data_IF_695918618631
#
_entry.id   IF_695918618631
#
_cell.length_a   1.000
_cell.length_b   1.000
_cell.length_c   1.000
_cell.angle_alpha   90.00
_cell.angle_beta   90.00
_cell.angle_gamma   90.00
#
_symmetry.space_group_name_H-M   'P 1'
#
loop_
_entity.id
_entity.type
_entity.pdbx_description
1 polymer ?
#
# COMPACT_ATOMS: atom_id res chain seq x y z
N UNK A 1 76.64 -121.05 56.40
CA UNK A 1 76.04 -120.04 57.52
C UNK A 1 76.76 -118.53 58.10
N UNK A 2 77.75 -118.17 58.15
CA UNK A 2 78.60 -117.27 58.54
C UNK A 2 78.80 -115.98 56.96
N UNK A 3 78.62 -116.43 55.99
CA UNK A 3 78.47 -115.29 54.82
C UNK A 3 76.98 -114.43 55.11
N UNK A 4 75.66 -114.54 55.63
CA UNK A 4 75.15 -113.67 55.47
C UNK A 4 74.58 -113.05 56.90
N UNK A 5 75.53 -113.20 57.76
CA UNK A 5 75.88 -111.88 58.97
C UNK A 5 76.77 -110.76 58.35
N UNK A 6 77.84 -110.85 57.91
CA UNK A 6 78.42 -109.79 57.26
C UNK A 6 77.87 -108.90 56.06
N UNK A 7 76.87 -109.43 55.46
CA UNK A 7 76.24 -108.56 54.72
C UNK A 7 75.02 -107.55 55.56
N UNK A 8 74.50 -108.40 56.34
CA UNK A 8 73.44 -107.58 57.60
C UNK A 8 74.36 -106.60 58.38
N UNK A 9 75.36 -106.78 58.67
CA UNK A 9 76.30 -105.40 59.28
C UNK A 9 77.04 -104.54 58.28
N UNK A 10 77.21 -104.73 56.91
CA UNK A 10 76.98 -103.97 55.68
C UNK A 10 76.20 -102.78 55.94
N UNK A 11 74.94 -103.48 55.73
CA UNK A 11 73.73 -102.74 55.28
C UNK A 11 73.32 -101.92 56.29
N UNK A 12 73.39 -102.88 57.67
CA UNK A 12 72.73 -101.39 58.89
C UNK A 12 74.28 -100.51 58.90
N UNK A 13 75.60 -100.21 58.40
CA UNK A 13 76.34 -99.08 58.46
C UNK A 13 76.01 -98.52 57.12
N UNK A 14 75.44 -99.09 56.05
CA UNK A 14 74.78 -98.19 55.08
C UNK A 14 73.99 -97.45 55.32
N UNK A 15 72.35 -97.84 56.03
CA UNK A 15 71.48 -97.53 56.46
C UNK A 15 71.40 -96.28 57.47
N UNK A 16 72.65 -96.62 58.17
CA UNK A 16 73.10 -95.89 59.75
C UNK A 16 73.82 -94.33 59.17
N UNK A 17 74.64 -94.77 57.92
CA UNK A 17 74.69 -93.41 57.35
C UNK A 17 73.90 -92.55 56.33
N UNK A 18 73.31 -93.66 55.76
CA UNK A 18 72.38 -92.40 55.07
C UNK A 18 71.28 -92.22 56.37
N UNK A 19 70.71 -92.41 56.99
CA UNK A 19 69.95 -91.67 58.25
C UNK A 19 70.74 -90.70 58.95
N UNK A 20 72.19 -90.86 59.06
CA UNK A 20 72.89 -89.42 59.50
C UNK A 20 73.07 -88.63 58.75
N UNK A 21 72.68 -88.49 57.04
CA UNK A 21 72.64 -87.58 56.11
C UNK A 21 71.18 -87.39 56.01
N UNK A 22 70.16 -87.99 56.26
CA UNK A 22 69.19 -87.61 56.00
C UNK A 22 68.69 -87.13 57.96
N UNK A 23 69.43 -87.00 59.03
CA UNK A 23 69.26 -85.72 59.68
C UNK A 23 69.74 -84.49 59.42
N UNK A 24 71.03 -84.83 58.97
CA UNK A 24 71.53 -83.27 58.33
C UNK A 24 70.84 -82.62 57.15
N UNK A 25 70.38 -83.17 56.41
CA UNK A 25 69.36 -82.43 55.07
C UNK A 25 67.81 -82.45 56.19
N UNK A 26 67.38 -82.79 57.09
CA UNK A 26 66.11 -82.36 58.07
C UNK A 26 66.63 -80.75 58.73
N UNK A 27 68.05 -80.90 59.25
CA UNK A 27 68.31 -80.86 60.18
C UNK A 27 68.56 -79.08 59.47
N UNK A 28 69.31 -78.65 57.95
CA UNK A 28 69.19 -77.78 56.73
C UNK A 28 67.54 -77.24 56.02
N UNK A 29 66.65 -78.54 56.43
CA UNK A 29 65.18 -77.92 56.34
C UNK A 29 64.66 -77.75 57.51
N UNK A 30 64.77 -77.58 59.16
CA UNK A 30 64.58 -77.04 60.44
C UNK A 30 65.03 -76.05 60.78
N UNK A 31 65.83 -75.47 59.87
CA UNK A 31 66.84 -74.13 60.03
C UNK A 31 66.44 -72.52 59.24
N UNK A 32 65.48 -72.66 58.21
CA UNK A 32 65.03 -71.71 57.43
C UNK A 32 64.04 -71.58 57.60
N UNK A 33 63.16 -71.53 58.18
CA UNK A 33 62.03 -70.53 58.45
C UNK A 33 62.24 -69.44 58.93
N UNK A 34 62.06 -68.43 58.52
CA UNK A 34 60.81 -67.79 58.69
C UNK A 34 60.42 -66.90 57.21
N UNK A 35 58.91 -66.62 57.57
CA UNK A 35 57.85 -66.07 56.84
C UNK A 35 58.27 -65.42 55.39
N UNK A 36 56.99 -66.11 54.43
CA UNK A 36 56.24 -65.00 53.80
C UNK A 36 54.78 -65.38 53.15
N UNK A 37 53.71 -64.83 53.54
CA UNK A 37 52.32 -65.09 53.21
C UNK A 37 52.03 -65.74 52.13
N UNK A 38 51.40 -66.63 52.37
CA UNK A 38 50.08 -67.14 51.31
C UNK A 38 49.54 -66.21 50.66
N UNK A 39 50.06 -66.18 49.34
CA UNK A 39 49.08 -65.62 48.22
C UNK A 39 48.53 -66.74 47.69
N UNK A 40 47.69 -67.58 47.49
CA UNK A 40 46.84 -67.94 46.20
C UNK A 40 46.80 -67.25 44.70
N UNK A 41 47.57 -67.11 44.03
CA UNK A 41 46.83 -66.54 42.92
C UNK A 41 46.07 -67.48 41.97
N UNK A 42 45.10 -66.34 42.36
CA UNK A 42 43.89 -66.63 41.27
C UNK A 42 43.79 -65.52 40.54
N UNK A 43 43.95 -65.78 39.56
CA UNK A 43 43.33 -64.32 38.20
C UNK A 43 42.68 -64.93 37.66
N UNK A 44 41.30 -65.65 37.67
CA UNK A 44 40.34 -65.33 36.68
C UNK A 44 39.91 -64.23 37.82
N UNK A 45 39.78 -62.99 36.98
CA UNK A 45 39.11 -61.97 37.21
C UNK A 45 38.51 -62.45 35.73
N UNK A 46 37.12 -62.53 36.21
CA UNK A 46 36.08 -62.43 35.27
C UNK A 46 36.05 -61.06 35.26
N UNK A 47 36.10 -60.35 34.21
CA UNK A 47 35.99 -58.47 34.59
C UNK A 47 34.47 -58.41 33.89
N UNK A 48 33.63 -58.82 34.64
CA UNK A 48 32.20 -58.46 34.99
C UNK A 48 32.22 -56.79 34.56
N UNK A 49 32.60 -56.55 33.51
CA UNK A 49 32.56 -54.96 32.85
C UNK A 49 30.98 -55.20 32.66
N UNK A 50 30.30 -54.90 33.48
CA UNK A 50 29.12 -54.23 33.53
C UNK A 50 29.08 -52.98 33.10
N UNK A 51 29.80 -52.52 32.08
CA UNK A 51 29.14 -51.26 31.22
C UNK A 51 27.83 -51.06 31.87
N UNK A 52 28.02 -50.20 32.60
CA UNK A 52 26.76 -49.35 33.56
C UNK A 52 26.27 -48.77 31.76
N UNK A 53 25.73 -49.13 31.09
CA UNK A 53 25.46 -48.85 29.89
C UNK A 53 24.18 -47.62 30.09
N UNK A 54 24.48 -46.34 30.26
CA UNK A 54 23.59 -45.15 30.05
C UNK A 54 22.39 -45.25 28.99
N UNK A 55 21.33 -45.07 29.15
CA UNK A 55 20.29 -45.37 28.63
C UNK A 55 19.30 -44.35 28.58
N UNK A 56 19.15 -43.54 27.46
CA UNK A 56 18.55 -42.47 26.81
C UNK A 56 18.02 -42.24 25.31
N UNK A 57 17.10 -41.26 25.12
CA UNK A 57 16.65 -41.38 24.07
C UNK A 57 16.75 -39.56 23.50
N UNK A 58 17.03 -39.45 22.52
CA UNK A 58 17.42 -38.08 22.15
C UNK A 58 16.14 -38.24 20.58
N UNK A 59 14.82 -36.80 21.29
CA UNK A 59 13.93 -36.36 19.98
C UNK A 59 14.43 -35.44 19.80
N UNK A 60 14.34 -35.15 18.57
CA UNK A 60 14.35 -34.15 17.35
C UNK A 60 13.05 -33.25 17.73
N UNK A 61 12.35 -33.46 17.97
CA UNK A 61 10.97 -32.94 17.70
C UNK A 61 10.48 -32.06 16.68
N UNK A 62 10.89 -33.10 15.24
CA UNK A 62 10.68 -32.50 14.20
C UNK A 62 11.64 -31.62 13.68
N UNK A 63 13.05 -31.72 14.42
CA UNK A 63 13.99 -31.71 13.54
C UNK A 63 15.20 -33.01 13.55
N UNK A 64 16.68 -32.58 12.59
CA UNK A 64 16.88 -33.69 11.83
C UNK A 64 18.45 -33.57 12.48
N UNK A 65 18.87 -34.97 12.62
CA UNK A 65 20.02 -35.15 13.02
C UNK A 65 21.27 -35.68 12.24
N UNK A 66 22.39 -34.69 11.79
CA UNK A 66 23.43 -35.39 11.26
C UNK A 66 24.11 -36.92 11.43
N UNK A 67 24.19 -36.60 12.91
CA UNK A 67 24.45 -37.99 13.24
C UNK A 67 24.09 -38.34 15.07
N UNK A 68 23.59 -39.64 15.30
CA UNK A 68 22.80 -39.37 17.08
C UNK A 68 24.09 -40.22 17.54
N UNK A 69 25.56 -40.43 17.28
CA UNK A 69 26.54 -41.22 17.38
C UNK A 69 26.50 -40.19 19.03
N UNK A 70 26.69 -40.70 20.37
CA UNK A 70 27.34 -40.02 21.63
C UNK A 70 28.67 -40.75 21.89
N UNK A 71 29.68 -40.20 21.76
CA UNK A 71 30.69 -40.87 22.72
C UNK A 71 30.75 -40.07 24.29
N UNK A 72 30.83 -41.69 25.39
CA UNK A 72 30.85 -40.24 26.77
C UNK A 72 32.36 -40.95 27.06
N UNK A 73 32.61 -39.67 28.14
CA UNK A 73 34.61 -40.03 28.32
C UNK A 73 34.18 -39.18 29.95
N UNK A 74 34.35 -39.77 30.97
CA UNK A 74 34.59 -39.36 32.57
C UNK A 74 33.19 -38.77 32.92
N UNK A 75 31.79 -39.57 32.40
CA UNK A 75 30.76 -39.43 32.94
C UNK A 75 30.30 -38.30 31.82
N UNK A 76 30.66 -37.78 31.11
CA UNK A 76 30.56 -36.62 30.36
C UNK A 76 30.23 -36.39 29.03
N UNK A 77 29.44 -36.56 28.14
CA UNK A 77 28.99 -36.15 26.55
C UNK A 77 29.26 -35.09 25.80
N UNK A 78 29.00 -34.69 24.90
CA UNK A 78 28.59 -33.73 23.81
C UNK A 78 27.39 -34.30 23.21
N UNK A 79 25.61 -33.45 23.23
CA UNK A 79 25.21 -34.11 22.73
C UNK A 79 25.20 -33.59 20.86
N UNK A 80 24.51 -34.63 19.78
CA UNK A 80 24.23 -33.86 18.53
C UNK A 80 23.50 -32.70 18.58
N UNK A 81 23.19 -32.21 17.51
CA UNK A 81 22.37 -30.52 17.94
C UNK A 81 22.08 -30.99 16.09
N UNK A 82 20.48 -30.84 16.04
CA UNK A 82 19.73 -31.30 15.56
C UNK A 82 19.16 -30.25 14.47
N UNK A 83 19.00 -30.07 13.25
CA UNK A 83 18.60 -28.83 12.91
C UNK A 83 17.23 -29.06 12.22
N UNK A 84 16.40 -27.76 12.09
CA UNK A 84 14.70 -27.80 11.96
C UNK A 84 14.82 -26.28 11.18
N UNK A 85 14.25 -26.34 9.83
CA UNK A 85 14.41 -25.12 9.58
C UNK A 85 13.03 -23.90 9.97
N UNK A 86 13.66 -23.11 10.07
CA UNK A 86 12.60 -21.86 10.32
C UNK A 86 13.05 -21.88 12.00
N UNK A 87 13.71 -22.40 12.48
CA UNK A 87 13.94 -22.36 14.03
C UNK A 87 15.28 -22.34 14.77
N UNK A 88 16.03 -21.66 15.55
CA UNK A 88 17.22 -21.63 16.39
C UNK A 88 16.78 -23.04 17.23
N UNK A 89 17.81 -23.77 17.13
CA UNK A 89 17.77 -24.79 18.84
C UNK A 89 18.52 -24.04 20.01
N UNK A 90 17.77 -24.19 20.98
CA UNK A 90 17.52 -23.49 22.18
C UNK A 90 18.72 -24.81 22.92
N UNK A 91 18.50 -26.14 22.86
CA UNK A 91 19.09 -26.77 23.68
C UNK A 91 17.64 -28.53 23.56
N UNK A 92 18.29 -29.48 24.98
CA UNK A 92 16.84 -29.85 25.19
C UNK A 92 16.16 -29.75 26.55
N UNK A 93 14.86 -30.42 26.55
CA UNK A 93 14.19 -30.66 27.77
C UNK A 93 13.65 -31.77 27.91
N UNK A 94 13.71 -32.32 29.64
CA UNK A 94 13.17 -33.64 29.78
C UNK A 94 11.60 -33.55 29.54
N UNK A 95 11.12 -32.56 29.29
CA UNK A 95 9.12 -32.44 28.83
C UNK A 95 9.39 -31.96 27.52
N UNK A 96 8.30 -32.97 26.52
CA UNK A 96 7.97 -32.21 25.53
C UNK A 96 7.26 -31.03 25.50
N UNK A 97 8.03 -29.62 24.81
CA UNK A 97 7.48 -28.33 24.85
C UNK A 97 7.68 -27.93 26.15
N UNK A 98 8.56 -28.36 27.28
CA UNK A 98 9.18 -27.82 28.12
C UNK A 98 10.40 -26.98 28.21
N UNK A 99 11.12 -26.07 29.12
CA UNK A 99 11.89 -24.99 29.21
C UNK A 99 12.89 -25.86 28.94
N UNK A 100 14.17 -25.24 28.81
CA UNK A 100 15.59 -25.73 27.92
C UNK A 100 16.01 -26.07 29.50
N UNK A 101 15.93 -27.36 29.76
CA UNK A 101 16.93 -27.91 31.06
C UNK A 101 18.26 -28.40 30.62
N UNK A 102 18.44 -28.55 29.52
CA UNK A 102 20.12 -29.24 29.18
C UNK A 102 20.65 -28.37 28.11
N UNK A 103 21.73 -28.46 27.66
CA UNK A 103 23.15 -27.70 26.65
C UNK A 103 23.46 -29.03 26.05
N UNK A 104 23.44 -29.03 25.35
CA UNK A 104 24.39 -30.32 23.98
C UNK A 104 26.14 -30.33 25.03
N UNK A 105 26.34 -29.63 26.57
CA UNK A 105 27.77 -30.18 26.81
C UNK A 105 27.06 -31.07 28.43
N UNK A 106 26.97 -32.00 28.31
CA UNK A 106 26.46 -32.76 29.50
C UNK A 106 27.77 -33.44 30.43
N UNK A 107 27.76 -32.27 31.70
CA UNK A 107 29.00 -32.61 32.62
C UNK A 107 28.71 -34.02 33.05
N UNK A 108 27.36 -34.35 33.28
CA UNK A 108 27.30 -35.76 34.24
C UNK A 108 25.84 -36.98 33.43
N UNK A 109 26.02 -37.67 32.83
CA UNK A 109 25.18 -38.06 31.69
C UNK A 109 24.16 -39.00 32.80
N UNK A 110 24.56 -39.29 34.34
CA UNK A 110 23.43 -39.26 35.21
C UNK A 110 22.22 -38.34 34.90
N UNK A 111 22.44 -37.09 34.79
CA UNK A 111 21.55 -36.16 34.47
C UNK A 111 20.27 -36.55 33.36
N UNK A 112 21.04 -37.07 32.47
CA UNK A 112 19.87 -37.34 31.67
C UNK A 112 19.60 -39.35 31.22
N UNK A 113 20.61 -40.02 32.26
CA UNK A 113 20.28 -41.30 32.25
C UNK A 113 18.77 -41.47 32.38
N UNK A 114 18.00 -42.91 31.83
CA UNK A 114 16.84 -42.95 31.48
C UNK A 114 15.83 -42.23 31.67
N UNK A 115 16.52 -41.00 31.24
CA UNK A 115 14.91 -40.13 30.32
C UNK A 115 15.09 -40.03 28.75
N UNK A 116 13.92 -39.66 28.31
CA UNK A 116 13.51 -39.46 26.83
C UNK A 116 14.26 -37.51 26.72
N UNK A 117 14.62 -37.29 25.93
CA UNK A 117 15.22 -35.91 25.75
C UNK A 117 14.62 -34.75 24.65
N UNK A 118 13.84 -33.89 24.61
CA UNK A 118 13.56 -32.92 22.94
C UNK A 118 14.17 -32.36 22.90
N UNK A 119 14.29 -32.10 21.98
CA UNK A 119 15.20 -30.78 21.29
C UNK A 119 14.12 -29.69 21.91
N UNK A 120 14.29 -28.24 21.69
CA UNK A 120 13.64 -27.48 22.22
C UNK A 120 13.87 -26.36 21.59
N UNK A 121 13.15 -25.48 20.43
CA UNK A 121 13.15 -24.73 19.63
C UNK A 121 12.82 -23.41 20.04
N UNK A 122 13.15 -22.37 19.49
CA UNK A 122 12.08 -20.62 18.91
C UNK A 122 12.44 -20.52 17.77
N UNK A 123 10.97 -20.44 17.36
CA UNK A 123 10.84 -19.52 15.66
C UNK A 123 11.34 -18.27 15.28
N UNK A 124 11.80 -18.61 14.20
CA UNK A 124 12.86 -17.35 13.68
C UNK A 124 11.67 -16.40 13.07
N UNK A 125 11.91 -15.35 13.83
CA UNK A 125 11.49 -13.97 12.93
C UNK A 125 11.53 -13.55 11.31
N UNK A 126 11.13 -13.26 10.60
CA UNK A 126 11.31 -13.18 9.05
C UNK A 126 10.75 -11.73 8.62
N UNK A 127 10.93 -10.80 7.93
CA UNK A 127 10.67 -9.95 7.68
C UNK A 127 9.68 -9.57 6.31
N UNK A 128 8.98 -8.52 6.16
CA UNK A 128 7.76 -8.67 5.14
C UNK A 128 7.85 -7.04 4.83
N UNK A 129 9.18 -6.98 4.02
CA UNK A 129 8.89 -5.25 2.60
C UNK A 129 7.52 -5.30 1.82
N UNK A 130 7.22 -4.51 1.69
CA UNK A 130 5.82 -4.13 0.60
C UNK A 130 6.20 -3.03 -0.12
N UNK A 131 6.32 -2.55 -1.49
CA UNK A 131 6.48 -1.89 -2.42
C UNK A 131 5.38 -1.11 -3.02
N UNK A 132 4.47 -0.54 -2.57
CA UNK A 132 3.30 -0.22 -2.76
C UNK A 132 2.79 0.92 -4.25
N UNK A 133 4.29 1.36 -4.40
CA UNK A 133 4.53 2.17 -5.88
C UNK A 133 3.47 3.31 -5.69
N UNK A 134 3.53 4.36 -4.38
CA UNK A 134 2.51 5.59 -4.10
C UNK A 134 1.48 4.91 -3.62
N UNK A 135 0.94 3.74 -3.60
CA UNK A 135 -0.16 3.06 -3.30
C UNK A 135 -0.32 3.36 -1.36
N UNK A 136 -1.52 3.18 -0.69
CA UNK A 136 -1.35 2.88 0.12
C UNK A 136 -2.12 1.31 1.24
N UNK A 137 -2.08 0.87 2.47
CA UNK A 137 -2.82 -0.39 3.04
C UNK A 137 -2.95 -0.32 4.51
N UNK A 138 -3.52 -0.34 4.77
CA UNK A 138 -3.94 -0.84 5.84
C UNK A 138 -3.62 -2.22 6.49
N UNK A 139 -3.85 -2.30 8.25
CA UNK A 139 -3.50 -3.88 8.48
C UNK A 139 -2.40 -5.06 7.89
N UNK A 140 -1.28 -4.19 7.62
CA UNK A 140 -0.41 -5.23 6.63
C UNK A 140 0.51 -5.52 8.13
N UNK A 141 0.85 -6.90 7.82
CA UNK A 141 1.97 -7.80 8.32
C UNK A 141 3.52 -7.20 7.95
N UNK A 142 4.09 -7.01 8.90
CA UNK A 142 5.61 -6.73 9.15
C UNK A 142 6.77 -7.84 8.71
N UNK A 143 6.11 -8.52 9.77
CA UNK A 143 6.69 -9.84 10.22
C UNK A 143 6.18 -10.98 10.20
N UNK A 144 7.07 -12.02 10.31
CA UNK A 144 6.05 -13.74 10.15
C UNK A 144 6.87 -14.76 10.61
N UNK A 145 6.37 -15.66 10.90
CA UNK A 145 7.41 -16.89 11.27
C UNK A 145 7.13 -18.04 10.77
N UNK A 146 7.28 -19.24 10.73
CA UNK A 146 7.18 -20.26 10.00
C UNK A 146 5.83 -20.98 10.44
N UNK A 147 5.72 -20.87 11.66
CA UNK A 147 3.72 -21.34 12.15
C UNK A 147 2.79 -20.58 11.53
N UNK A 148 2.93 -19.87 10.85
CA UNK A 148 1.90 -19.10 10.35
C UNK A 148 1.57 -19.00 9.40
N UNK A 149 0.16 -18.75 9.02
CA UNK A 149 -0.74 -18.54 7.38
C UNK A 149 -1.39 -17.17 7.53
N UNK A 150 -1.40 -16.58 6.76
CA UNK A 150 -1.70 -15.05 6.33
C UNK A 150 -1.99 -14.87 4.59
N UNK A 151 -2.90 -14.11 4.61
CA UNK A 151 -3.30 -13.18 3.59
C UNK A 151 -3.17 -11.99 3.36
N UNK A 152 -2.36 -11.79 2.08
CA UNK A 152 -1.78 -9.82 1.87
C UNK A 152 -2.67 -9.01 1.45
N UNK A 153 -2.75 -7.79 2.54
CA UNK A 153 -3.93 -7.28 2.39
C UNK A 153 -3.88 -6.70 0.51
N UNK A 154 -4.94 -6.42 0.09
CA UNK A 154 -5.14 -5.67 -0.93
C UNK A 154 -5.04 -4.14 -0.51
N UNK A 155 -3.91 -3.60 -1.54
CA UNK A 155 -3.19 -1.93 -1.27
C UNK A 155 -4.50 -1.17 -1.97
N UNK A 156 -4.64 0.27 -1.29
CA UNK A 156 -5.42 0.92 -2.55
C UNK A 156 -4.57 2.31 -3.07
N UNK A 157 -4.65 2.54 -4.40
CA UNK A 157 -4.24 3.58 -5.19
C UNK A 157 -5.22 4.79 -5.96
N UNK A 158 -5.38 6.08 -5.91
CA UNK A 158 -6.12 6.87 -6.38
C UNK A 158 -6.18 6.78 -7.91
N UNK A 159 -7.21 6.72 -8.86
CA UNK A 159 -7.09 6.51 -10.30
C UNK A 159 -6.48 5.13 -10.73
N UNK A 160 -5.99 4.38 -10.04
CA UNK A 160 -5.79 2.79 -10.70
C UNK A 160 -6.44 2.01 -9.80
N UNK A 161 -6.50 0.75 -10.57
CA UNK A 161 -6.89 -0.69 -10.12
C UNK A 161 -6.11 -1.46 -9.59
N UNK A 162 -6.10 -2.12 -8.57
CA UNK A 162 -4.46 -3.27 -7.91
C UNK A 162 -4.90 -4.28 -8.33
N UNK A 163 -4.21 -4.99 -9.12
CA UNK A 163 -4.12 -6.33 -9.70
C UNK A 163 -3.34 -7.58 -9.16
N UNK A 164 -2.49 -6.98 -8.32
CA UNK A 164 -2.34 -8.42 -7.77
C UNK A 164 -0.64 -8.21 -6.78
N UNK A 165 -0.32 -9.20 -6.15
CA UNK A 165 1.48 -8.82 -6.03
C UNK A 165 2.06 -9.61 -6.68
N UNK A 166 3.47 -8.91 -6.25
CA UNK A 166 4.38 -10.09 -7.26
C UNK A 166 5.45 -9.77 -6.26
N UNK A 167 7.13 -10.61 -6.66
CA UNK A 167 8.31 -10.43 -5.86
C UNK A 167 8.25 -12.19 -5.13
N UNK A 168 8.11 -12.44 -3.99
CA UNK A 168 8.53 -13.45 -3.45
C UNK A 168 7.14 -14.85 -3.89
N UNK A 169 6.19 -14.49 -4.31
CA UNK A 169 5.88 -15.10 -5.24
C UNK A 169 5.42 -15.35 -6.37
N UNK A 170 6.56 -14.68 -6.78
CA UNK A 170 7.10 -14.50 -8.87
C UNK A 170 6.67 -13.22 -9.14
N UNK A 171 6.85 -13.87 -10.50
CA UNK A 171 6.30 -12.43 -11.39
C UNK A 171 5.50 -12.80 -11.81
N UNK A 172 3.95 -13.30 -12.16
CA UNK A 172 2.75 -13.03 -12.25
C UNK A 172 1.66 -12.32 -11.21
N UNK A 173 1.52 -10.98 -11.21
CA UNK A 173 0.56 -11.10 -10.16
C UNK A 173 -0.59 -11.34 -9.36
N UNK A 174 -0.96 -11.90 -8.36
CA UNK A 174 -1.72 -11.87 -7.52
C UNK A 174 -2.67 -11.58 -6.67
N UNK A 175 -4.15 -11.13 -6.32
CA UNK A 175 -4.50 -10.18 -5.38
C UNK A 175 -4.51 -10.86 -4.31
N UNK A 176 -5.81 -12.35 -4.11
CA UNK A 176 -5.76 -12.81 -2.89
C UNK A 176 -4.64 -13.53 -2.07
N UNK A 177 -3.20 -13.32 -2.38
CA UNK A 177 -1.77 -14.13 -1.87
C UNK A 177 -1.94 -14.44 -0.50
N UNK A 178 -1.71 -15.88 -0.60
CA UNK A 178 -2.31 -16.73 0.72
C UNK A 178 -0.52 -16.95 1.29
N UNK A 179 -0.26 -16.58 2.38
CA UNK A 179 1.58 -17.30 2.86
C UNK A 179 1.24 -18.45 3.56
N UNK A 180 1.66 -19.62 2.94
CA UNK A 180 1.35 -21.06 3.85
C UNK A 180 2.33 -21.35 5.31
N UNK A 181 1.65 -21.84 5.62
CA UNK A 181 2.73 -22.11 7.08
C UNK A 181 3.53 -23.00 6.27
N UNK A 182 5.05 -23.04 7.07
CA UNK A 182 6.31 -23.26 6.56
C UNK A 182 6.99 -22.70 5.67
N UNK A 183 6.60 -21.56 5.16
CA UNK A 183 7.03 -20.07 4.35
C UNK A 183 8.33 -19.94 5.34
N UNK A 184 9.69 -19.73 4.71
CA UNK A 184 10.88 -18.82 5.55
C UNK A 184 11.68 -18.08 4.88
N UNK A 185 12.47 -16.96 5.18
CA UNK A 185 12.98 -16.33 4.56
C UNK A 185 12.31 -14.96 4.50
N UNK A 186 12.95 -13.87 4.44
CA UNK A 186 12.40 -12.49 4.12
C UNK A 186 11.88 -12.82 2.97
N UNK A 187 10.35 -11.43 3.08
CA UNK A 187 9.43 -11.31 2.13
C UNK A 187 9.68 -10.36 1.60
N UNK A 188 9.48 -9.94 0.27
CA UNK A 188 9.33 -8.42 -0.66
C UNK A 188 8.10 -8.67 -1.33
N UNK A 189 7.38 -7.81 -1.38
CA UNK A 189 6.38 -7.85 -2.37
C UNK A 189 5.90 -6.21 -3.03
N UNK A 190 5.70 -6.21 -4.80
CA UNK A 190 5.41 -5.19 -5.19
C UNK A 190 4.02 -5.34 -5.13
N UNK A 191 3.35 -4.22 -5.58
CA UNK A 191 1.92 -4.13 -5.65
C UNK A 191 2.22 -3.77 -7.32
N UNK A 192 0.83 -4.28 -7.81
CA UNK A 192 1.17 -4.11 -9.06
C UNK A 192 -0.43 -3.26 -9.84
N UNK A 193 -0.21 -2.67 -10.40
CA UNK A 193 -1.73 -1.53 -10.81
C UNK A 193 -1.86 -1.12 -12.37
N UNK A 194 -2.98 -0.97 -12.46
CA UNK A 194 -3.43 -0.83 -13.83
C UNK A 194 -4.18 0.75 -13.83
N UNK A 195 -3.70 1.89 -14.76
CA UNK A 195 -3.92 3.06 -14.28
C UNK A 195 -5.37 3.24 -15.26
N UNK A 196 -6.52 4.16 -14.70
CA UNK A 196 -7.43 3.71 -14.95
C UNK A 196 -7.77 5.38 -16.07
N UNK A 197 -8.59 4.69 -17.26
CA UNK A 197 -8.35 5.82 -18.50
C UNK A 197 -10.08 6.20 -18.43
N UNK A 198 -9.96 7.52 -18.90
CA UNK A 198 -11.01 8.55 -18.91
C UNK A 198 -11.07 9.08 -20.44
N UNK A 199 -12.34 9.81 -20.77
CA UNK A 199 -12.82 10.34 -22.33
C UNK A 199 -12.19 11.86 -21.86
N UNK A 200 -11.87 12.64 -23.06
CA UNK A 200 -11.35 14.09 -23.13
C UNK A 200 -12.44 14.46 -24.60
N UNK A 201 -13.53 14.60 -24.58
CA UNK A 201 -14.10 15.45 -25.46
C UNK A 201 -13.96 16.94 -25.41
N UNK A 202 -13.90 17.59 -26.60
CA UNK A 202 -13.66 19.07 -26.58
C UNK A 202 -14.65 19.28 -28.00
N UNK A 203 -15.94 20.23 -27.29
CA UNK A 203 -16.78 20.26 -28.50
C UNK A 203 -17.04 21.95 -28.18
N UNK A 204 -16.97 22.88 -29.75
CA UNK A 204 -17.59 24.23 -29.37
C UNK A 204 -18.97 24.42 -29.19
N UNK A 205 -19.48 25.53 -28.32
CA UNK A 205 -20.52 25.93 -28.47
C UNK A 205 -20.34 27.19 -28.54
N UNK A 206 -21.69 27.50 -29.76
CA UNK A 206 -22.00 28.96 -30.73
C UNK A 206 -23.01 29.19 -30.44
N UNK A 207 -23.30 30.39 -29.60
CA UNK A 207 -24.72 30.78 -29.37
C UNK A 207 -25.33 30.33 -28.52
N UNK A 208 -24.72 29.18 -27.60
CA UNK A 208 -25.65 28.27 -26.90
C UNK A 208 -26.24 27.44 -27.35
N UNK A 209 -25.34 26.80 -28.34
CA UNK A 209 -25.87 25.65 -29.11
C UNK A 209 -24.31 24.93 -29.31
N UNK A 210 -24.28 23.58 -28.61
CA UNK A 210 -23.33 22.68 -28.52
C UNK A 210 -23.35 21.84 -29.86
N UNK A 211 -21.83 21.84 -30.52
CA UNK A 211 -21.74 21.25 -31.80
C UNK A 211 -20.80 20.20 -31.83
N UNK A 212 -21.40 18.95 -31.49
CA UNK A 212 -20.27 17.29 -31.25
C UNK A 212 -19.88 17.16 -32.36
N UNK A 213 -19.68 18.05 -33.27
CA UNK A 213 -18.61 17.46 -34.92
C UNK A 213 -18.00 18.29 -34.92
N UNK A 214 -17.70 20.06 -34.22
CA UNK A 214 -17.30 20.75 -34.33
C UNK A 214 -18.21 21.97 -35.35
N UNK A 215 -17.89 23.01 -35.68
CA UNK A 215 -18.10 24.15 -37.03
C UNK A 215 -16.65 24.77 -37.58
N UNK A 216 -16.85 24.30 -38.91
CA UNK A 216 -15.46 25.08 -39.82
C UNK A 216 -15.36 26.69 -39.23
N UNK A 217 -14.05 27.07 -38.96
CA UNK A 217 -13.66 27.71 -38.41
C UNK A 217 -14.20 28.36 -36.75
N UNK A 218 -14.25 27.49 -35.72
CA UNK A 218 -14.12 27.58 -34.72
C UNK A 218 -13.71 26.44 -34.04
N UNK A 219 -12.35 26.81 -34.09
CA UNK A 219 -10.87 25.63 -34.08
C UNK A 219 -10.19 26.11 -32.36
N UNK A 220 -9.83 24.86 -32.17
CA UNK A 220 -8.71 24.85 -30.87
C UNK A 220 -7.75 23.78 -31.39
N UNK A 221 -6.78 24.00 -30.80
CA UNK A 221 -6.12 23.24 -30.10
C UNK A 221 -5.64 22.24 -28.89
N UNK A 222 -5.56 21.43 -28.86
CA UNK A 222 -5.12 19.89 -27.68
C UNK A 222 -3.77 19.58 -26.93
N UNK A 223 -3.16 20.04 -26.11
CA UNK A 223 -1.95 19.29 -25.63
C UNK A 223 -2.16 18.50 -24.36
N UNK A 224 -1.78 17.29 -24.42
CA UNK A 224 -1.75 16.19 -23.59
C UNK A 224 -0.03 16.10 -23.10
N UNK A 225 0.33 16.11 -21.58
CA UNK A 225 1.03 16.19 -20.98
C UNK A 225 2.25 16.84 -21.44
N UNK A 226 1.75 18.14 -22.42
CA UNK A 226 2.59 18.91 -22.71
C UNK A 226 2.92 18.54 -24.41
N UNK A 227 2.60 17.65 -24.97
CA UNK A 227 2.38 17.15 -26.64
C UNK A 227 1.39 17.80 -27.24
N UNK A 228 2.00 18.08 -28.24
CA UNK A 228 0.41 18.69 -29.02
C UNK A 228 -0.18 17.64 -29.87
N UNK A 229 -1.34 17.27 -29.35
CA UNK A 229 -1.68 16.02 -29.79
C UNK A 229 -3.05 16.41 -30.98
N UNK A 230 -3.13 17.38 -31.15
CA UNK A 230 -4.38 18.13 -32.03
C UNK A 230 -4.11 19.78 -32.32
N UNK A 231 -3.99 19.99 -33.80
CA UNK A 231 -3.53 21.62 -34.15
C UNK A 231 -4.62 21.98 -34.51
N UNK A 232 -5.25 23.25 -34.64
CA UNK A 232 -6.61 23.94 -34.66
C UNK A 232 -7.78 23.42 -35.32
N UNK A 233 -8.04 22.35 -35.05
CA UNK A 233 -9.05 21.18 -35.31
C UNK A 233 -10.36 21.88 -34.72
N UNK A 234 -11.57 21.31 -35.33
CA UNK A 234 -12.87 22.06 -34.67
C UNK A 234 -14.21 20.62 -33.75
N UNK A 235 -12.97 19.47 -33.32
CA UNK A 235 -13.60 18.86 -33.08
C UNK A 235 -12.30 17.81 -32.17
N UNK A 236 -12.34 17.34 -30.81
CA UNK A 236 -11.53 16.40 -30.66
C UNK A 236 -12.11 15.55 -29.32
N UNK A 237 -11.82 14.26 -29.46
CA UNK A 237 -12.04 12.91 -28.52
C UNK A 237 -11.29 12.29 -28.36
N UNK A 238 -11.21 11.68 -27.66
CA UNK A 238 -10.31 10.41 -26.89
C UNK A 238 -10.82 10.07 -25.52
N UNK A 239 -11.21 8.67 -26.04
CA UNK A 239 -11.22 7.56 -25.09
C UNK A 239 -10.20 6.89 -23.74
N UNK A 240 -9.41 6.93 -24.06
CA UNK A 240 -8.01 6.58 -23.64
C UNK A 240 -7.36 7.18 -22.82
N UNK A 241 -7.13 8.61 -22.22
CA UNK A 241 -6.64 9.54 -21.62
C UNK A 241 -6.38 8.45 -20.26
N UNK A 242 -5.08 8.80 -19.84
CA UNK A 242 -4.92 7.93 -17.96
C UNK A 242 -5.04 9.23 -17.39
N UNK A 243 -5.16 8.18 -16.05
CA UNK A 243 -5.55 9.21 -14.74
C UNK A 243 -4.24 10.40 -14.21
N UNK A 244 -4.33 11.35 -14.32
CA UNK A 244 -3.46 12.15 -14.05
C UNK A 244 -2.47 13.25 -14.90
N UNK A 245 -3.19 12.76 -15.96
CA UNK A 245 -2.63 13.29 -17.54
C UNK A 245 -3.10 15.34 -17.53
N UNK A 246 -2.61 15.88 -17.87
CA UNK A 246 -2.78 16.92 -18.32
C UNK A 246 -3.31 17.15 -19.73
N UNK A 247 -4.15 18.16 -19.35
CA UNK A 247 -5.15 18.66 -20.70
C UNK A 247 -4.99 19.97 -20.89
N UNK A 248 -4.72 20.75 -21.85
CA UNK A 248 -4.08 22.09 -22.45
C UNK A 248 -5.56 22.05 -23.68
N UNK A 249 -5.97 23.03 -23.76
CA UNK A 249 -6.81 23.58 -24.76
C UNK A 249 -6.40 25.17 -25.00
N UNK A 250 -6.38 25.35 -26.05
CA UNK A 250 -6.35 27.06 -26.37
C UNK A 250 -7.03 27.26 -27.64
N UNK A 251 -8.13 28.48 -27.51
CA UNK A 251 -8.92 28.86 -28.26
C UNK A 251 -8.46 29.87 -29.21
N UNK A 252 -8.76 29.82 -30.79
CA UNK A 252 -8.82 30.46 -31.66
C UNK A 252 -9.54 31.67 -31.82
N UNK A 253 -9.23 33.00 -32.64
CA UNK A 253 -9.80 33.52 -32.80
C UNK A 253 -10.93 33.42 -34.06
N UNK A 254 -12.11 33.89 -34.33
CA UNK A 254 -12.87 33.85 -35.27
C UNK A 254 -13.32 35.05 -35.62
N UNK A 255 -13.08 35.82 -36.87
CA UNK A 255 -13.41 36.80 -37.09
C UNK A 255 -15.21 36.95 -37.25
N UNK A 256 -15.70 38.13 -36.42
CA UNK A 256 -17.17 38.35 -36.24
C UNK A 256 -17.88 37.66 -35.41
N UNK A 257 -16.81 37.20 -34.01
CA UNK A 257 -17.27 36.38 -32.88
C UNK A 257 -16.09 36.48 -32.09
N UNK A 258 -17.18 36.68 -30.50
CA UNK A 258 -15.87 36.68 -29.26
C UNK A 258 -15.87 35.39 -28.67
N UNK A 259 -14.91 35.05 -28.14
CA UNK A 259 -14.70 33.97 -26.95
C UNK A 259 -14.85 34.27 -25.71
N UNK A 260 -15.69 33.63 -25.12
CA UNK A 260 -16.40 34.31 -23.69
C UNK A 260 -16.17 33.03 -22.61
N UNK A 261 -15.75 31.36 -22.91
CA UNK A 261 -15.20 30.34 -22.11
C UNK A 261 -14.04 30.97 -21.31
N UNK A 262 -12.94 30.21 -22.56
CA UNK A 262 -11.45 30.75 -21.97
C UNK A 262 -11.04 30.89 -23.36
N UNK A 263 -9.35 31.38 -22.91
CA UNK A 263 -8.69 31.55 -24.33
C UNK A 263 -7.51 30.61 -24.36
N UNK A 264 -6.94 29.99 -23.01
CA UNK A 264 -5.90 29.09 -22.50
C UNK A 264 -6.22 28.25 -21.13
N UNK A 265 -6.40 26.60 -21.19
CA UNK A 265 -6.62 26.78 -19.90
C UNK A 265 -6.21 25.34 -19.87
N UNK A 266 -5.66 24.65 -18.81
CA UNK A 266 -4.84 23.28 -18.24
C UNK A 266 -6.20 22.42 -17.87
N UNK A 267 -6.32 21.35 -17.58
CA UNK A 267 -6.82 20.55 -16.81
C UNK A 267 -6.22 19.83 -16.20
N UNK A 268 -6.45 18.90 -14.92
CA UNK A 268 -5.80 18.32 -14.79
C UNK A 268 -6.82 16.49 -14.42
N UNK A 269 -7.15 15.17 -15.44
CA UNK A 269 -7.77 14.21 -15.83
C UNK A 269 -7.91 13.26 -14.08
N UNK A 270 -8.87 13.51 -13.46
CA UNK A 270 -9.20 12.72 -12.58
C UNK A 270 -10.36 11.86 -12.56
N UNK A 271 -11.71 12.39 -13.91
CA UNK A 271 -12.46 11.82 -14.08
C UNK A 271 -12.35 12.71 -15.40
N UNK A 272 -13.78 11.75 -16.74
CA UNK A 272 -14.06 12.12 -17.56
C UNK A 272 -14.39 13.96 -18.14
N UNK A 273 -13.68 14.27 -19.17
CA UNK A 273 -13.55 15.73 -19.40
C UNK A 273 -14.34 16.22 -20.47
N UNK A 274 -15.46 16.77 -20.36
CA UNK A 274 -16.34 17.42 -21.26
C UNK A 274 -15.77 18.99 -21.54
N UNK A 275 -15.32 19.41 -22.49
CA UNK A 275 -14.75 20.85 -22.84
C UNK A 275 -15.16 21.60 -23.31
N UNK A 276 -15.88 22.62 -23.13
CA UNK A 276 -17.13 23.65 -24.14
C UNK A 276 -15.87 25.09 -24.13
N UNK A 277 -15.29 24.92 -25.38
CA UNK A 277 -15.11 26.45 -25.80
C UNK A 277 -16.02 27.23 -26.37
N UNK A 278 -16.19 28.10 -26.35
CA UNK A 278 -17.83 29.31 -26.52
C UNK A 278 -17.28 30.15 -27.39
N UNK A 279 -17.85 30.38 -28.31
CA UNK A 279 -18.08 31.53 -28.81
C UNK A 279 -19.33 32.29 -28.98
N UNK A 280 -19.59 33.69 -29.40
CA UNK A 280 -20.72 34.41 -29.80
C UNK A 280 -20.31 35.54 -30.45
N UNK A 281 -21.65 35.81 -31.30
CA UNK A 281 -21.48 36.64 -32.40
C UNK A 281 -21.06 38.03 -31.86
N UNK A 282 -20.47 38.97 -32.83
CA UNK A 282 -20.11 40.43 -32.33
C UNK A 282 -21.29 41.32 -32.59
N UNK A 283 -22.55 40.52 -33.03
CA UNK A 283 -23.52 41.53 -33.69
C UNK A 283 -24.41 42.07 -32.51
N UNK A 284 -24.54 43.46 -32.58
CA UNK A 284 -25.12 43.56 -31.28
C UNK A 284 -26.79 43.52 -31.39
N UNK A 285 -27.60 43.02 -29.86
CA UNK A 285 -28.76 42.83 -30.01
C UNK A 285 -29.42 44.31 -30.25
N UNK A 286 -30.72 43.75 -31.31
CA UNK A 286 -31.96 44.53 -31.67
C UNK A 286 -32.82 44.93 -31.01
N UNK A 287 -32.58 46.16 -30.68
CA UNK A 287 -33.97 46.96 -29.75
C UNK A 287 -35.56 47.17 -30.82
N UNK A 288 -36.35 46.03 -31.09
CA UNK A 288 -37.27 46.22 -32.06
C UNK A 288 -38.31 47.42 -31.87
N UNK A 289 -38.69 47.17 -30.43
CA UNK A 289 -39.58 48.31 -30.19
C UNK A 289 -39.30 48.70 -28.97
N UNK A 290 -39.49 50.55 -28.82
CA UNK A 290 -39.05 51.43 -27.81
C UNK A 290 -40.34 52.07 -28.32
N UNK A 291 -41.46 51.89 -27.10
CA UNK A 291 -42.50 53.02 -26.99
C UNK A 291 -42.32 53.13 -25.66
N UNK A 292 -42.80 54.84 -25.54
CA UNK A 292 -42.88 55.41 -23.54
C UNK A 292 -44.20 56.38 -24.38
N UNK A 293 -45.19 56.33 -23.66
CA UNK A 293 -46.29 56.73 -23.65
C UNK A 293 -47.12 57.41 -22.44
N UNK A 294 -47.06 58.76 -22.23
CA UNK A 294 -47.34 59.61 -21.27
C UNK A 294 -49.17 59.11 -20.54
N UNK A 295 -49.56 58.34 -19.47
CA UNK A 295 -50.82 58.42 -19.21
C UNK A 295 -51.72 59.26 -18.65
N UNK A 296 -51.13 60.31 -18.70
CA UNK A 296 -51.95 61.47 -17.62
C UNK A 296 -51.25 61.97 -16.46
N UNK A 297 -51.80 62.80 -15.77
CA UNK A 297 -51.36 63.32 -14.10
C UNK A 297 -51.88 62.23 -13.47
N UNK A 298 -50.52 61.61 -12.50
CA UNK A 298 -51.06 60.89 -11.69
C UNK A 298 -51.71 60.98 -10.46
N UNK A 299 -53.08 60.62 -10.16
CA UNK A 299 -54.12 60.95 -9.35
C UNK A 299 -53.77 60.71 -7.60
N UNK A 300 -53.15 61.74 -6.92
CA UNK A 300 -52.37 60.80 -5.71
C UNK A 300 -53.17 62.19 -5.16
N UNK A 301 -53.64 62.08 -3.68
CA UNK A 301 -53.81 63.14 -2.58
C UNK A 301 -52.81 63.36 -1.85
N UNK A 302 -51.81 64.75 -2.48
CA UNK A 302 -50.63 65.12 -2.00
C UNK A 302 -50.87 66.86 -2.66
N UNK A 303 -49.48 67.90 -2.51
CA UNK A 303 -48.85 68.83 -2.80
C UNK A 303 -48.41 68.79 -4.32
N UNK A 304 -47.95 67.61 -4.52
CA UNK A 304 -46.91 67.46 -5.85
C UNK A 304 -47.61 66.22 -6.95
N UNK A 305 -47.69 67.10 -7.99
CA UNK A 305 -48.56 66.76 -9.23
C UNK A 305 -47.40 66.05 -10.05
N UNK A 306 -47.25 64.60 -10.03
CA UNK A 306 -46.54 63.37 -11.12
C UNK A 306 -47.41 63.08 -12.16
N UNK A 307 -46.59 62.69 -13.18
CA UNK A 307 -47.46 62.12 -14.20
C UNK A 307 -46.82 60.09 -14.15
N UNK A 308 -48.06 59.59 -15.00
CA UNK A 308 -47.83 58.19 -14.89
C UNK A 308 -47.23 57.87 -16.67
N UNK A 309 -46.07 57.29 -16.56
CA UNK A 309 -44.91 56.82 -18.03
C UNK A 309 -45.23 55.40 -17.91
N UNK A 310 -45.75 54.85 -19.31
CA UNK A 310 -45.72 53.98 -19.51
C UNK A 310 -44.59 53.62 -20.54
N UNK A 311 -43.57 52.54 -20.11
CA UNK A 311 -42.64 52.38 -20.76
C UNK A 311 -42.49 51.28 -21.35
N UNK A 312 -42.74 50.31 -22.43
CA UNK A 312 -42.52 49.14 -23.84
C UNK A 312 -41.63 49.11 -24.14
N UNK A 313 -40.30 47.88 -23.77
CA UNK A 313 -39.11 47.48 -24.68
C UNK A 313 -39.22 46.88 -25.10
N UNK A 314 -39.22 45.80 -26.83
CA UNK A 314 -39.11 44.60 -27.11
C UNK A 314 -37.83 44.67 -28.15
N UNK A 315 -36.62 44.03 -27.77
CA UNK A 315 -35.57 43.82 -27.95
C UNK A 315 -35.42 42.38 -28.81
N UNK A 316 -34.39 42.07 -29.69
CA UNK A 316 -34.28 40.46 -30.08
C UNK A 316 -32.85 40.48 -30.59
N UNK A 317 -32.22 39.13 -30.52
CA UNK A 317 -31.28 38.88 -30.87
C UNK A 317 -31.18 37.41 -31.45
N UNK A 318 -29.91 37.22 -32.50
CA UNK A 318 -29.90 36.32 -33.86
C UNK A 318 -29.22 35.25 -32.66
N UNK A 319 -29.65 34.66 -31.70
CA UNK A 319 -29.48 33.42 -31.27
C UNK A 319 -28.31 33.27 -29.88
N UNK A 320 -27.95 34.59 -29.35
CA UNK A 320 -27.58 34.65 -28.24
C UNK A 320 -28.54 34.63 -27.11
N UNK A 321 -29.78 35.47 -27.36
CA UNK A 321 -30.37 36.11 -26.56
C UNK A 321 -30.54 37.17 -25.67
N UNK A 322 -30.87 37.99 -25.34
CA UNK A 322 -30.73 39.35 -24.67
C UNK A 322 -30.53 38.71 -23.29
N UNK A 323 -29.46 39.40 -22.40
CA UNK A 323 -28.91 39.21 -21.26
C UNK A 323 -29.50 39.72 -20.07
N UNK A 324 -29.90 41.10 -20.49
CA UNK A 324 -30.67 42.78 -19.91
C UNK A 324 -31.18 43.50 -20.96
N UNK A 325 -32.32 44.14 -19.90
CA UNK A 325 -33.18 45.16 -20.44
C UNK A 325 -32.53 46.75 -19.85
N UNK A 326 -32.16 47.44 -20.27
CA UNK A 326 -32.07 48.79 -18.70
C UNK A 326 -32.61 49.66 -19.93
N UNK A 327 -33.61 50.62 -18.61
CA UNK A 327 -34.00 51.79 -19.30
C UNK A 327 -34.11 53.06 -18.11
N UNK A 328 -33.40 54.15 -18.88
CA UNK A 328 -33.28 55.13 -18.03
C UNK A 328 -33.65 56.61 -18.57
N UNK A 329 -34.19 57.53 -17.53
CA UNK A 329 -34.78 58.59 -17.66
C UNK A 329 -33.70 60.08 -17.50
N UNK A 330 -33.54 60.25 -18.27
CA UNK A 330 -32.27 61.47 -19.00
C UNK A 330 -32.95 62.83 -19.18
N UNK A 331 -33.20 63.58 -17.99
CA UNK A 331 -33.20 65.20 -18.09
C UNK A 331 -32.19 65.24 -19.34
N UNK A 332 -32.72 66.17 -20.43
CA UNK A 332 -31.43 66.97 -21.04
C UNK A 332 -30.48 67.55 -20.41
N UNK A 333 -29.34 66.97 -20.22
CA UNK A 333 -27.54 67.73 -19.34
C UNK A 333 -27.66 66.25 -18.39
N UNK A 334 -26.64 66.71 -17.62
CA UNK A 334 -25.67 65.88 -16.66
C UNK A 334 -26.68 65.22 -15.36
N UNK A 335 -27.28 63.64 -15.66
CA UNK A 335 -28.00 63.40 -15.00
C UNK A 335 -27.69 61.64 -14.87
N UNK A 336 -27.40 61.24 -13.82
CA UNK A 336 -27.40 59.99 -13.36
C UNK A 336 -28.99 59.24 -13.24
N UNK A 337 -28.92 57.42 -14.22
CA UNK A 337 -30.18 56.65 -14.18
C UNK A 337 -29.75 55.39 -12.86
N UNK A 338 -30.92 54.63 -12.61
CA UNK A 338 -30.59 54.17 -11.57
C UNK A 338 -30.63 52.53 -12.44
N UNK A 339 -29.59 51.36 -12.57
CA UNK A 339 -30.17 50.35 -13.06
C UNK A 339 -31.00 49.35 -12.88
N UNK A 340 -31.99 48.59 -13.68
CA UNK A 340 -33.01 47.68 -13.45
C UNK A 340 -33.21 46.86 -14.41
N UNK A 341 -33.04 45.51 -13.97
CA UNK A 341 -33.81 44.45 -14.68
C UNK A 341 -34.86 43.92 -15.04
N UNK A 342 -35.02 43.51 -16.43
CA UNK A 342 -36.44 42.92 -16.70
C UNK A 342 -37.57 43.24 -18.41
N UNK A 343 -37.33 42.80 -18.84
CA UNK A 343 -37.74 43.02 -20.69
C UNK A 343 -39.10 42.78 -20.74
N UNK A 344 -40.16 43.42 -19.35
CA UNK A 344 -41.67 43.10 -19.77
C UNK A 344 -41.94 44.77 -19.29
N UNK A 345 -43.37 44.82 -20.20
CA UNK A 345 -44.07 46.34 -20.07
C UNK A 345 -43.64 46.80 -18.54
N UNK A 346 -43.21 48.21 -18.31
CA UNK A 346 -43.61 48.43 -17.31
C UNK A 346 -44.24 49.98 -17.03
N UNK A 347 -44.81 50.01 -16.05
CA UNK A 347 -45.19 51.51 -15.76
C UNK A 347 -44.57 52.60 -14.38
N UNK A 348 -44.37 53.36 -14.96
CA UNK A 348 -43.23 54.26 -14.17
C UNK A 348 -44.46 55.49 -13.32
N UNK A 349 -44.39 55.20 -12.33
CA UNK A 349 -45.55 55.88 -11.08
C UNK A 349 -44.90 57.27 -10.76
N UNK A 350 -45.68 58.90 -10.63
CA UNK A 350 -45.28 59.77 -9.82
C UNK A 350 -44.06 60.47 -10.82
N UNK A 351 -44.05 60.51 -11.72
CA UNK A 351 -42.80 61.58 -12.11
C UNK A 351 -42.98 62.96 -12.38
N UNK A 352 -42.32 63.71 -11.39
CA UNK A 352 -42.61 64.87 -11.04
C UNK A 352 -42.46 66.38 -11.93
N UNK A 353 -41.57 65.79 -13.21
CA UNK A 353 -41.06 66.79 -13.99
C UNK A 353 -41.73 66.61 -15.10
N UNK A 354 -42.71 66.51 -15.51
CA UNK A 354 -42.84 66.62 -16.90
C UNK A 354 -43.74 67.83 -17.60
N UNK A 355 -43.86 68.98 -16.35
CA UNK A 355 -45.01 70.08 -16.15
C UNK A 355 -43.79 71.25 -17.19
N UNK A 356 -42.81 71.27 -17.68
CA UNK A 356 -41.79 72.02 -18.03
C UNK A 356 -41.84 71.70 -20.03
N UNK A 357 -41.89 73.16 -21.13
CA UNK A 357 -41.69 72.92 -22.30
C UNK A 357 -40.48 72.64 -22.79
N UNK A 358 -39.26 71.98 -21.74
CA UNK A 358 -38.44 71.05 -22.35
C UNK A 358 -38.58 69.63 -22.19
N UNK A 359 -38.68 68.87 -23.70
CA UNK A 359 -38.93 67.82 -23.51
C UNK A 359 -37.94 66.41 -22.17
N UNK A 360 -38.28 65.67 -22.38
CA UNK A 360 -37.52 64.36 -21.79
C UNK A 360 -37.04 63.32 -22.41
N UNK A 361 -35.84 62.69 -22.59
CA UNK A 361 -35.58 61.26 -23.24
C UNK A 361 -35.77 60.62 -22.59
N UNK A 362 -36.20 59.37 -22.59
CA UNK A 362 -35.98 58.05 -21.96
C UNK A 362 -35.03 57.36 -23.47
N UNK A 363 -33.94 56.49 -22.74
CA UNK A 363 -33.71 55.26 -23.64
C UNK A 363 -33.16 53.85 -22.44
N UNK A 364 -33.71 52.69 -23.80
CA UNK A 364 -33.55 51.61 -23.59
C UNK A 364 -31.97 51.17 -24.14
N UNK A 365 -31.10 50.55 -23.17
CA UNK A 365 -30.30 49.46 -23.78
C UNK A 365 -30.57 48.19 -23.08
N UNK A 366 -29.90 47.02 -24.33
CA UNK A 366 -29.93 45.64 -24.39
C UNK A 366 -28.78 45.42 -24.53
N UNK A 367 -28.08 44.34 -23.50
CA UNK A 367 -27.05 43.44 -23.86
C UNK A 367 -27.68 41.80 -24.33
N UNK A 368 -26.29 41.86 -25.09
CA UNK A 368 -26.67 39.86 -24.99
C UNK A 368 -26.09 39.35 -24.28
N UNK A 369 -25.90 37.96 -24.67
CA UNK A 369 -25.01 37.27 -24.10
C UNK A 369 -23.56 37.06 -24.09
N UNK A 370 -23.37 38.10 -25.44
CA UNK A 370 -21.44 37.93 -25.88
C UNK A 370 -21.02 39.44 -25.24
N UNK A 371 -21.85 40.16 -24.48
CA UNK A 371 -21.55 41.40 -24.26
C UNK A 371 -21.67 42.54 -24.79
N UNK A 372 -22.52 42.33 -26.35
CA UNK A 372 -22.84 43.27 -26.97
C UNK A 372 -23.85 44.11 -27.06
N UNK A 373 -24.06 45.72 -27.04
CA UNK A 373 -25.03 46.60 -26.32
C UNK A 373 -25.48 47.27 -27.48
N UNK A 374 -27.12 47.83 -27.38
CA UNK A 374 -27.43 48.52 -28.31
C UNK A 374 -28.57 49.48 -27.27
N UNK A 375 -28.53 50.78 -28.13
CA UNK A 375 -29.21 51.89 -27.42
C UNK A 375 -30.22 51.94 -27.94
N UNK A 376 -31.54 52.55 -27.75
CA UNK A 376 -32.65 53.37 -28.61
C UNK A 376 -33.12 54.54 -27.27
N UNK A 377 -33.20 55.86 -28.10
CA UNK A 377 -33.69 56.91 -26.99
C UNK A 377 -34.81 57.36 -27.86
N UNK A 378 -35.94 57.72 -26.71
CA UNK A 378 -37.26 58.68 -27.23
C UNK A 378 -37.30 59.65 -26.83
N UNK A 379 -37.73 60.85 -26.99
CA UNK A 379 -38.00 61.98 -26.48
C UNK A 379 -39.62 62.25 -26.55
N UNK A 380 -40.61 62.57 -25.34
CA UNK A 380 -41.83 63.04 -25.07
C UNK A 380 -41.57 64.00 -24.87
N UNK A 381 -42.43 65.05 -25.81
CA UNK A 381 -43.07 66.34 -25.84
C UNK A 381 -44.36 66.39 -25.44
N UNK A 382 -44.90 67.32 -24.63
CA UNK A 382 -46.45 67.62 -24.19
C UNK A 382 -47.07 67.64 -25.44
#
# INVERSE_FOLDING_TARGET
MMHMENIKEKLQKIMKKWNKLLALILAIHCSLYPTYAYFITSTEIESKIKTLGYNFTLNGNGGIFDSEDVTIKNSATILPTPTKIGYNFLGYSNILGGETNYSININNINEINNKEIFANWESINYSITYNLDNGTTSNHKLEYNVEETFTLPNPTKTGHTFLGWTGSNGTTPQKDLVIPKGTTGNLIFNANWETHLFEVDVNPIIQNTTYNSGVDGFTFSVWLNGEQVADRVKDYYNEAVPYGSTVRVYVYDRNGYNITSFRDKTWTVTDSLFINPSWYDNIPPTIKTFNVTNLGLHANQGTETGWDIRIYVEGYDEGTGIQKYQTWLVPYGNGSGSPRKDGNDRLMTDVINLNTASGRTFCAYAIDNAGNEAEQCKTIRN
#
